data_IF_478209046294
#
_entry.id   IF_478209046294
#
_cell.length_a   1.000
_cell.length_b   1.000
_cell.length_c   1.000
_cell.angle_alpha   90.00
_cell.angle_beta   90.00
_cell.angle_gamma   90.00
#
_symmetry.space_group_name_H-M   'P 1'
#
loop_
_entity.id
_entity.type
_entity.pdbx_description
1 polymer ?
#
# COMPACT_ATOMS: atom_id res chain seq x y z
N UNK A 1 40.25 -30.64 15.91
CA UNK A 1 39.22 -29.38 16.23
C UNK A 1 39.23 -28.78 17.14
N UNK A 2 39.11 -27.13 16.78
CA UNK A 2 39.63 -26.24 17.82
C UNK A 2 37.84 -25.72 18.03
N UNK A 3 37.65 -26.19 18.99
CA UNK A 3 36.22 -26.05 19.70
C UNK A 3 35.84 -24.39 19.48
N UNK A 4 36.95 -23.19 20.05
CA UNK A 4 36.85 -22.62 20.27
C UNK A 4 36.49 -21.94 19.00
N UNK A 5 37.14 -21.81 17.56
CA UNK A 5 36.96 -21.17 16.48
C UNK A 5 35.70 -22.25 15.47
N UNK A 6 35.55 -23.41 15.88
CA UNK A 6 33.89 -23.91 15.81
C UNK A 6 32.94 -23.10 16.13
N UNK A 7 33.00 -22.70 17.43
CA UNK A 7 32.08 -22.13 18.07
C UNK A 7 31.73 -20.65 17.96
N UNK A 8 33.21 -20.19 17.38
CA UNK A 8 33.54 -18.76 17.11
C UNK A 8 32.64 -18.53 15.55
N UNK A 9 33.21 -19.47 14.94
CA UNK A 9 32.51 -19.21 13.56
C UNK A 9 30.69 -19.74 13.20
N UNK A 10 30.92 -20.43 14.32
CA UNK A 10 28.89 -20.70 14.21
C UNK A 10 28.44 -19.06 15.22
N UNK A 11 28.69 -18.82 15.53
CA UNK A 11 28.12 -17.49 16.07
C UNK A 11 28.57 -16.41 14.93
N UNK A 12 29.60 -16.43 14.49
CA UNK A 12 29.28 -15.51 13.10
C UNK A 12 28.65 -15.53 12.06
N UNK A 13 28.45 -16.76 11.44
CA UNK A 13 27.69 -17.63 10.68
C UNK A 13 26.04 -17.04 10.98
N UNK A 14 25.66 -17.57 12.23
CA UNK A 14 24.44 -16.98 12.50
C UNK A 14 24.29 -15.94 12.96
N UNK A 15 24.88 -14.45 13.22
CA UNK A 15 24.82 -13.03 13.45
C UNK A 15 24.67 -12.83 11.87
N UNK A 16 25.29 -13.14 10.86
CA UNK A 16 25.07 -12.89 9.76
C UNK A 16 23.92 -13.32 8.99
N UNK A 17 23.28 -14.54 9.23
CA UNK A 17 22.20 -15.23 9.07
C UNK A 17 20.99 -14.02 9.19
N UNK A 18 21.01 -13.89 10.53
CA UNK A 18 20.03 -12.96 10.91
C UNK A 18 20.13 -11.55 10.88
N UNK A 19 21.53 -10.88 10.41
CA UNK A 19 21.22 -9.77 9.91
C UNK A 19 20.69 -9.84 8.17
N UNK A 20 21.10 -10.45 7.64
CA UNK A 20 20.28 -11.13 6.12
C UNK A 20 18.86 -11.20 6.30
N UNK A 21 18.38 -11.57 7.23
CA UNK A 21 16.57 -12.08 7.60
C UNK A 21 16.14 -10.47 8.01
N UNK A 22 16.49 -10.36 8.71
CA UNK A 22 16.17 -8.78 9.49
C UNK A 22 16.60 -7.53 8.38
N UNK A 23 17.31 -7.59 7.57
CA UNK A 23 17.73 -6.79 6.47
C UNK A 23 16.50 -6.74 5.32
N UNK A 24 16.20 -8.02 4.61
CA UNK A 24 15.15 -8.17 3.94
C UNK A 24 13.56 -7.90 4.81
N UNK A 25 13.65 -8.33 5.85
CA UNK A 25 12.47 -7.98 6.35
C UNK A 25 12.03 -6.54 6.55
N UNK A 26 13.11 -5.37 6.83
CA UNK A 26 13.28 -4.30 6.85
C UNK A 26 12.70 -3.63 5.11
N UNK A 27 13.79 -4.46 3.89
CA UNK A 27 13.21 -4.15 2.45
C UNK A 27 11.93 -4.39 2.41
N UNK A 28 11.32 -5.30 3.08
CA UNK A 28 9.67 -5.57 2.58
C UNK A 28 8.82 -4.12 3.04
N UNK A 29 8.88 -3.78 4.44
CA UNK A 29 7.89 -2.99 4.83
C UNK A 29 8.38 -1.76 4.14
N UNK A 30 9.24 -1.36 3.43
CA UNK A 30 9.29 0.24 3.04
C UNK A 30 8.53 0.69 2.28
N UNK A 31 7.75 0.02 1.24
CA UNK A 31 6.76 0.16 0.31
C UNK A 31 5.36 0.39 0.89
N UNK A 32 5.12 -0.32 2.49
CA UNK A 32 4.14 -0.10 3.13
C UNK A 32 4.15 1.27 3.71
N UNK A 33 5.11 2.08 4.10
CA UNK A 33 5.41 2.81 4.89
C UNK A 33 4.81 4.07 3.75
N UNK A 34 5.84 3.68 2.20
CA UNK A 34 5.35 4.75 1.47
C UNK A 34 3.93 4.70 0.85
N UNK A 35 3.19 4.03 0.70
CA UNK A 35 1.85 3.94 0.49
C UNK A 35 0.92 4.85 1.79
N UNK A 36 1.23 4.17 3.01
CA UNK A 36 0.51 5.22 4.09
C UNK A 36 0.81 6.24 4.26
N UNK A 37 2.30 6.75 3.54
CA UNK A 37 2.65 8.12 3.77
C UNK A 37 2.05 9.04 2.70
N UNK A 38 1.28 8.26 1.88
CA UNK A 38 0.25 8.64 1.07
C UNK A 38 -1.27 8.41 0.65
N UNK A 39 -1.38 7.91 2.01
CA UNK A 39 -2.65 8.01 1.86
C UNK A 39 -3.49 7.19 0.46
N UNK A 40 -2.53 5.97 0.46
CA UNK A 40 -3.33 5.14 -0.28
C UNK A 40 -4.44 4.32 -0.04
N UNK A 41 -5.75 4.05 -0.92
CA UNK A 41 -6.93 3.64 -0.27
C UNK A 41 -6.80 2.31 -0.27
N UNK A 42 -5.75 1.34 -0.37
CA UNK A 42 -5.04 0.27 -0.41
C UNK A 42 -3.96 -0.01 0.20
N UNK A 43 -3.71 0.63 0.93
CA UNK A 43 -2.61 0.74 2.19
C UNK A 43 -2.25 -0.86 2.33
N UNK A 44 -3.55 -1.24 3.79
CA UNK A 44 -3.37 -2.22 4.22
C UNK A 44 -3.40 -3.95 2.91
N UNK A 45 -3.62 -3.60 1.77
CA UNK A 45 -3.78 -4.39 1.12
C UNK A 45 -2.34 -4.54 0.31
N UNK A 46 -1.70 -3.51 0.44
CA UNK A 46 0.10 -3.72 -0.03
C UNK A 46 0.74 -4.68 1.24
N UNK A 47 0.07 -4.27 2.95
CA UNK A 47 1.15 -5.12 4.38
C UNK A 47 0.51 -6.12 3.68
N UNK A 48 -0.68 -6.73 3.58
CA UNK A 48 -1.15 -8.51 3.49
C UNK A 48 -0.81 -8.70 2.26
N UNK A 49 -0.02 -7.86 1.01
CA UNK A 49 0.95 -8.80 -0.23
C UNK A 49 1.92 -8.69 0.18
N UNK A 50 2.51 -8.12 1.07
CA UNK A 50 3.89 -7.85 1.89
C UNK A 50 3.89 -9.81 2.14
N UNK A 51 3.04 -10.00 3.30
CA UNK A 51 3.31 -11.18 4.17
C UNK A 51 3.26 -12.17 2.91
N UNK A 52 2.27 -12.07 1.79
CA UNK A 52 1.63 -13.34 0.68
C UNK A 52 3.32 -12.92 0.26
N UNK A 53 3.56 -12.23 -0.11
CA UNK A 53 4.89 -12.94 -1.23
C UNK A 53 6.21 -13.49 -0.63
N UNK A 54 6.22 -13.30 0.99
CA UNK A 54 7.45 -14.28 1.46
C UNK A 54 6.75 -15.83 1.32
N UNK A 55 5.56 -16.25 1.24
CA UNK A 55 4.99 -17.25 0.17
C UNK A 55 5.00 -17.70 -1.38
N UNK A 56 5.43 -16.73 -2.10
CA UNK A 56 5.51 -16.84 -3.41
C UNK A 56 6.98 -16.59 -4.00
N UNK A 57 7.76 -16.65 -2.58
CA UNK A 57 9.46 -16.65 -3.44
C UNK A 57 9.92 -15.07 -3.62
N UNK A 58 9.24 -14.27 -3.27
CA UNK A 58 9.65 -12.88 -3.09
C UNK A 58 9.59 -12.35 -5.13
N UNK A 59 8.80 -13.42 -5.69
CA UNK A 59 8.53 -12.71 -6.90
C UNK A 59 7.59 -11.74 -7.10
N UNK A 60 6.35 -11.51 -6.25
CA UNK A 60 5.36 -10.50 -6.23
C UNK A 60 6.42 -8.88 -5.28
N UNK A 61 7.11 -8.94 -5.22
CA UNK A 61 7.93 -7.61 -4.29
C UNK A 61 8.35 -6.81 -4.82
N UNK A 62 8.99 -6.84 -6.24
CA UNK A 62 8.55 -5.85 -7.17
C UNK A 62 8.09 -5.41 -7.61
N UNK A 63 6.71 -6.01 -8.32
CA UNK A 63 5.60 -5.90 -8.75
C UNK A 63 4.65 -4.49 -7.23
N UNK A 64 5.10 -4.86 -6.21
CA UNK A 64 4.67 -4.23 -5.29
C UNK A 64 4.99 -2.57 -4.99
N UNK A 65 6.71 -2.31 -5.13
CA UNK A 65 7.19 -1.27 -5.01
C UNK A 65 6.66 -0.49 -6.49
N UNK A 66 6.14 -0.86 -7.28
CA UNK A 66 5.27 -0.07 -8.41
C UNK A 66 4.49 0.30 -8.54
N UNK A 67 3.68 -0.47 -7.62
CA UNK A 67 2.33 -0.24 -7.29
C UNK A 67 2.22 1.00 -6.05
N UNK A 68 2.98 0.96 -5.44
CA UNK A 68 3.40 1.67 -4.09
C UNK A 68 3.48 2.91 -4.63
N UNK A 69 4.25 2.83 -5.97
CA UNK A 69 5.30 4.17 -6.34
C UNK A 69 4.00 5.00 -7.51
N UNK A 70 2.94 3.97 -7.78
CA UNK A 70 2.00 4.38 -8.99
C UNK A 70 1.26 5.51 -8.51
N UNK A 71 1.21 5.52 -7.05
CA UNK A 71 0.12 6.75 -6.43
C UNK A 71 0.28 7.78 -6.13
N UNK A 72 -0.23 8.89 -6.15
CA UNK A 72 0.49 10.17 -5.74
C UNK A 72 -0.56 10.59 -5.48
N UNK A 73 -0.64 11.15 -3.54
CA UNK A 73 -1.95 11.22 -3.12
C UNK A 73 -1.82 13.22 -3.01
N UNK A 74 -1.00 13.92 -4.15
CA UNK A 74 -1.87 14.73 -4.73
C UNK A 74 -3.17 14.57 -5.70
N UNK A 75 -3.65 13.80 -6.07
CA UNK A 75 -4.74 12.53 -6.96
C UNK A 75 -5.14 11.80 -6.46
N UNK A 76 -6.02 11.57 -5.70
CA UNK A 76 -7.44 10.94 -4.81
C UNK A 76 -8.15 10.80 -5.85
N UNK A 77 -7.49 10.09 -7.15
CA UNK A 77 -7.71 9.29 -8.17
C UNK A 77 -7.80 7.64 -8.48
N UNK A 78 -7.98 7.01 -7.56
CA UNK A 78 -6.88 5.71 -8.36
C UNK A 78 -8.31 5.49 -9.34
N UNK A 79 -8.05 4.38 -10.18
CA UNK A 79 -8.89 3.56 -11.07
C UNK A 79 -10.03 2.62 -10.54
N UNK A 80 -11.39 3.75 -10.52
CA UNK A 80 -12.21 3.33 -10.05
C UNK A 80 -13.16 4.63 -8.59
N UNK A 81 -12.33 5.53 -8.41
CA UNK A 81 -12.87 6.49 -7.83
C UNK A 81 -14.01 7.48 -7.85
N UNK A 82 -14.91 6.60 -7.33
CA UNK A 82 -16.24 7.67 -7.25
C UNK A 82 -16.27 9.14 -6.93
N UNK A 83 -16.11 10.21 -8.21
CA UNK A 83 -15.87 11.46 -7.49
C UNK A 83 -16.58 11.92 -6.03
N UNK A 84 -16.40 11.85 -4.97
CA UNK A 84 -17.10 12.39 -3.81
C UNK A 84 -18.41 13.39 -4.19
N UNK A 85 -19.25 13.02 -4.79
CA UNK A 85 -20.54 14.09 -4.77
C UNK A 85 -20.26 15.50 -3.75
N UNK A 86 -19.75 16.53 -4.02
CA UNK A 86 -19.88 17.56 -2.85
C UNK A 86 -21.34 18.32 -2.51
N UNK A 87 -21.03 18.45 -0.90
CA UNK A 87 -22.61 18.58 -0.55
C UNK A 87 -23.21 20.12 -1.71
N UNK A 88 -22.23 20.97 -2.28
CA UNK A 88 -22.68 21.46 -3.08
C UNK A 88 -23.43 20.73 -4.29
N UNK A 89 -22.91 20.07 -4.61
CA UNK A 89 -23.26 19.34 -6.14
C UNK A 89 -24.64 18.45 -5.47
N UNK A 90 -25.00 18.16 -4.42
CA UNK A 90 -26.37 17.68 -3.98
C UNK A 90 -27.42 19.14 -4.00
N UNK A 91 -26.70 20.17 -3.41
CA UNK A 91 -27.87 21.23 -3.45
C UNK A 91 -28.11 21.40 -4.66
N UNK A 92 -27.08 21.15 -5.93
CA UNK A 92 -27.53 21.61 -7.02
C UNK A 92 -28.15 21.02 -8.10
N UNK A 93 -28.52 19.75 -7.60
CA UNK A 93 -29.29 18.85 -8.22
C UNK A 93 -30.55 18.83 -7.23
N UNK A 94 -30.84 19.03 -6.28
CA UNK A 94 -32.28 19.29 -5.78
C UNK A 94 -32.71 20.28 -5.93
N UNK A 95 -31.64 21.55 -6.47
CA UNK A 95 -32.72 22.79 -7.48
C UNK A 95 -32.99 22.53 -8.88
N UNK A 96 -32.70 21.84 -9.22
CA UNK A 96 -32.90 21.30 -10.52
C UNK A 96 -33.86 20.65 -10.67
N UNK A 97 -33.86 19.89 -10.04
CA UNK A 97 -35.66 18.51 -9.54
C UNK A 97 -36.23 19.42 -9.23
N UNK A 98 -36.64 20.41 -8.20
CA UNK A 98 -37.45 21.47 -8.17
C UNK A 98 -38.15 22.47 -9.47
N UNK A 99 -36.81 22.52 -10.07
CA UNK A 99 -37.58 23.10 -11.48
C UNK A 99 -37.80 22.57 -12.76
N UNK A 100 -37.68 21.48 -12.47
CA UNK A 100 -38.27 20.32 -13.59
C UNK A 100 -39.60 20.21 -12.82
N UNK A 101 -40.06 19.69 -11.99
CA UNK A 101 -40.87 19.33 -11.14
C UNK A 101 -42.23 20.59 -11.65
N UNK A 102 -41.69 21.93 -11.27
CA UNK A 102 -42.57 22.95 -11.69
C UNK A 102 -42.92 22.81 -13.25
N UNK A 103 -41.85 22.93 -14.00
CA UNK A 103 -42.58 22.53 -16.05
C UNK A 103 -42.89 21.32 -16.19
N UNK A 104 -42.78 20.62 -15.25
CA UNK A 104 -44.14 19.18 -15.59
C UNK A 104 -45.98 19.45 -15.34
N UNK A 105 -45.52 20.60 -14.09
CA UNK A 105 -46.81 20.37 -13.23
C UNK A 105 -47.36 21.70 -13.71
N UNK A 106 -46.82 22.38 -14.49
CA UNK A 106 -47.16 23.62 -15.55
C UNK A 106 -47.84 23.22 -16.75
#
# INVERSE_FOLDING_TARGET
>A
MNLFLDYASLGILFTVLLILIYGLIIVHDIPYEMALKRDHPHAEAIHVAGWVSLFFLHVLWPFLWIWATMYNGEKKEWLGERKSVSSEDYSSLVARLDELEKNIKG
#
